data_IF_887529902479
#
_entry.id   IF_887529902479
#
_cell.length_a   1.000
_cell.length_b   1.000
_cell.length_c   1.000
_cell.angle_alpha   90.00
_cell.angle_beta   90.00
_cell.angle_gamma   90.00
#
_symmetry.space_group_name_H-M   'P 1'
#
loop_
_entity.id
_entity.type
_entity.pdbx_description
1 polymer ?
#
# COMPACT_ATOMS: atom_id res chain seq x y z
N UNK A 1 10.40 27.67 -52.95
CA UNK A 1 10.47 25.72 -52.81
C UNK A 1 11.48 24.93 -53.51
N UNK A 2 12.09 24.11 -52.69
CA UNK A 2 12.70 23.39 -53.42
C UNK A 2 14.28 23.24 -53.39
N UNK A 3 15.22 22.06 -52.65
CA UNK A 3 16.44 20.89 -52.97
C UNK A 3 17.61 21.92 -52.33
N UNK A 4 18.22 21.86 -51.86
CA UNK A 4 19.34 20.68 -51.87
C UNK A 4 20.42 20.74 -51.38
N UNK A 5 22.00 20.57 -50.41
CA UNK A 5 22.51 20.33 -50.50
C UNK A 5 23.75 19.55 -49.98
N UNK A 6 23.24 18.06 -50.26
CA UNK A 6 24.49 17.59 -49.49
C UNK A 6 25.66 17.64 -49.80
N UNK A 7 26.42 17.19 -48.51
CA UNK A 7 27.95 17.43 -48.58
C UNK A 7 28.35 15.91 -48.28
N UNK A 8 29.31 14.97 -48.94
CA UNK A 8 30.04 14.14 -48.72
C UNK A 8 31.55 14.04 -48.49
N UNK A 9 31.95 13.82 -47.60
CA UNK A 9 33.11 13.33 -47.53
C UNK A 9 33.31 12.17 -46.53
N UNK A 10 33.65 10.57 -47.28
CA UNK A 10 34.95 10.23 -47.77
C UNK A 10 35.45 9.45 -46.95
N UNK A 11 34.88 8.03 -46.74
CA UNK A 11 36.45 7.21 -46.88
C UNK A 11 37.38 6.62 -45.79
N UNK A 12 37.37 6.18 -45.01
CA UNK A 12 38.57 4.55 -45.48
C UNK A 12 38.33 3.61 -44.51
N UNK A 13 37.80 1.95 -44.71
CA UNK A 13 38.94 0.88 -44.18
C UNK A 13 38.95 0.91 -42.68
N UNK A 14 38.50 -0.32 -42.59
CA UNK A 14 38.48 -1.75 -42.20
C UNK A 14 39.92 -1.54 -41.00
N UNK A 15 39.22 -2.10 -40.09
CA UNK A 15 40.42 -3.38 -39.34
C UNK A 15 39.42 -4.38 -38.07
N UNK A 16 39.52 -5.32 -38.89
CA UNK A 16 39.27 -6.50 -38.06
C UNK A 16 39.58 -6.68 -36.70
N UNK A 17 39.41 -6.70 -35.69
CA UNK A 17 40.13 -7.35 -34.58
C UNK A 17 39.01 -7.97 -33.66
N UNK A 18 38.61 -9.41 -33.83
CA UNK A 18 38.20 -10.14 -32.79
C UNK A 18 38.74 -10.18 -31.75
N UNK A 19 37.86 -10.08 -29.91
CA UNK A 19 38.13 -10.69 -29.00
C UNK A 19 37.02 -11.12 -28.43
N UNK A 20 37.47 -12.32 -28.15
CA UNK A 20 35.90 -13.39 -27.78
C UNK A 20 36.87 -13.18 -26.19
N UNK A 21 35.24 -13.75 -25.46
CA UNK A 21 35.59 -13.72 -24.08
C UNK A 21 35.71 -12.83 -23.20
N UNK A 22 34.34 -12.33 -22.11
CA UNK A 22 34.70 -12.32 -20.52
C UNK A 22 33.03 -11.83 -20.67
N UNK A 23 32.18 -13.61 -20.59
CA UNK A 23 31.39 -13.39 -19.30
C UNK A 23 30.75 -12.46 -18.46
N UNK A 24 29.39 -12.20 -18.27
CA UNK A 24 28.45 -11.95 -17.08
C UNK A 24 28.84 -10.89 -16.13
N UNK A 25 27.76 -10.30 -16.32
CA UNK A 25 27.06 -8.80 -15.56
C UNK A 25 25.61 -8.53 -15.71
N UNK A 26 24.91 -9.89 -16.16
CA UNK A 26 23.57 -9.51 -16.24
C UNK A 26 23.15 -9.77 -14.89
N UNK A 27 23.09 -8.81 -14.05
CA UNK A 27 22.15 -8.93 -12.70
C UNK A 27 21.28 -8.67 -12.78
N UNK A 28 20.63 -10.11 -12.86
CA UNK A 28 19.34 -10.74 -12.81
C UNK A 28 19.13 -10.58 -11.02
N UNK A 29 18.27 -9.34 -10.92
CA UNK A 29 18.00 -9.01 -9.51
C UNK A 29 17.27 -10.62 -9.08
N UNK A 30 17.79 -11.40 -8.15
CA UNK A 30 17.26 -12.86 -7.92
C UNK A 30 16.46 -12.56 -7.05
N UNK A 31 15.34 -12.29 -7.47
CA UNK A 31 13.95 -12.39 -6.33
C UNK A 31 13.97 -13.62 -5.67
N UNK A 32 14.42 -13.63 -4.68
CA UNK A 32 14.31 -15.14 -3.79
C UNK A 32 13.12 -15.57 -4.06
N UNK A 33 12.93 -17.07 -3.94
CA UNK A 33 11.71 -16.96 -3.69
C UNK A 33 10.86 -16.80 -2.13
N UNK A 34 10.08 -16.58 -2.47
CA UNK A 34 9.27 -16.21 -0.83
C UNK A 34 9.03 -17.47 -0.61
N UNK A 35 9.68 -17.32 0.80
CA UNK A 35 9.89 -19.49 1.21
C UNK A 35 8.24 -19.93 1.54
N UNK A 36 8.36 -20.28 0.39
CA UNK A 36 6.93 -21.12 0.44
C UNK A 36 6.97 -22.26 1.46
N UNK A 37 8.35 -22.44 1.94
CA UNK A 37 7.61 -23.47 3.14
C UNK A 37 7.70 -22.57 4.47
N UNK A 38 7.93 -21.55 4.48
CA UNK A 38 7.34 -21.04 5.96
C UNK A 38 6.07 -21.54 6.52
N UNK A 39 5.09 -21.08 5.57
CA UNK A 39 3.49 -21.92 4.73
C UNK A 39 3.54 -22.95 5.58
N UNK A 40 4.40 -24.36 5.60
CA UNK A 40 4.36 -25.34 5.27
C UNK A 40 4.80 -25.72 7.01
N UNK A 41 5.67 -25.04 7.19
CA UNK A 41 6.44 -25.45 8.87
C UNK A 41 6.04 -24.46 10.09
N UNK A 42 4.47 -23.43 9.22
CA UNK A 42 3.75 -23.02 10.73
C UNK A 42 4.33 -21.92 11.12
N UNK A 43 5.85 -21.38 10.57
CA UNK A 43 6.55 -20.21 11.63
C UNK A 43 5.74 -19.27 11.02
N UNK A 44 5.03 -19.13 11.67
CA UNK A 44 3.84 -17.72 11.44
C UNK A 44 4.46 -16.79 12.64
N UNK A 45 5.00 -15.73 13.24
CA UNK A 45 5.16 -15.26 14.20
C UNK A 45 4.07 -14.52 15.00
N UNK A 46 4.04 -14.12 15.96
CA UNK A 46 2.85 -13.41 16.80
C UNK A 46 2.07 -12.78 16.30
N UNK A 47 0.82 -12.89 15.66
CA UNK A 47 -0.29 -11.82 15.05
C UNK A 47 0.13 -11.71 13.35
N UNK A 48 0.16 -12.75 13.02
CA UNK A 48 0.26 -12.66 11.53
C UNK A 48 -0.86 -12.56 10.60
N UNK A 49 -1.88 -13.46 11.09
CA UNK A 49 -2.94 -13.58 10.72
C UNK A 49 -4.11 -12.45 10.92
N UNK A 50 -3.58 -11.15 11.91
CA UNK A 50 -4.22 -10.65 12.38
C UNK A 50 -3.85 -9.27 11.80
N UNK A 51 -2.60 -9.16 11.22
CA UNK A 51 -2.14 -8.19 10.52
C UNK A 51 -2.22 -8.08 9.20
N UNK A 52 -2.45 -9.84 8.79
CA UNK A 52 -2.80 -9.52 7.06
C UNK A 52 -4.26 -9.23 6.98
N UNK A 53 -4.94 -9.41 8.02
CA UNK A 53 -6.22 -8.75 7.78
C UNK A 53 -6.50 -7.20 8.03
N UNK A 54 -5.60 -7.11 8.98
CA UNK A 54 -5.80 -5.01 8.99
C UNK A 54 -5.34 -4.94 7.65
N UNK A 55 -3.72 -5.17 7.20
CA UNK A 55 -3.51 -5.19 5.91
C UNK A 55 -4.68 -4.96 4.72
N UNK A 56 -5.18 -6.23 4.78
CA UNK A 56 -6.22 -5.99 3.36
C UNK A 56 -7.68 -4.99 4.19
N UNK A 57 -7.95 -4.94 5.26
CA UNK A 57 -8.81 -3.95 5.26
C UNK A 57 -8.74 -2.63 5.23
N UNK A 58 -7.22 -1.76 5.58
CA UNK A 58 -6.72 -0.98 4.83
C UNK A 58 -6.56 -0.81 3.61
N UNK A 59 -6.37 -1.67 2.65
CA UNK A 59 -5.80 -1.61 1.06
C UNK A 59 -7.56 -1.56 0.27
N UNK A 60 -8.46 -2.30 1.29
CA UNK A 60 -10.40 -2.11 0.39
C UNK A 60 -10.68 -0.37 0.81
N UNK A 61 -9.82 0.22 2.12
CA UNK A 61 -10.91 1.20 2.23
C UNK A 61 -10.08 2.24 1.34
N UNK A 62 -8.86 1.97 1.24
CA UNK A 62 -8.05 2.85 0.31
C UNK A 62 -8.85 2.76 -1.23
N UNK A 63 -9.22 1.51 -1.37
CA UNK A 63 -9.66 0.96 -3.36
C UNK A 63 -11.35 2.02 -3.06
N UNK A 64 -11.73 1.43 -2.12
CA UNK A 64 -13.27 2.62 -1.86
C UNK A 64 -13.22 3.74 -2.17
N UNK A 65 -12.16 4.52 -1.30
CA UNK A 65 -12.17 5.89 -1.14
C UNK A 65 -11.61 6.51 -2.25
N UNK A 66 -10.32 5.73 -3.39
CA UNK A 66 -10.09 6.16 -4.61
C UNK A 66 -11.22 5.96 -5.82
N UNK A 67 -12.37 4.94 -5.96
CA UNK A 67 -13.50 4.75 -6.73
C UNK A 67 -14.36 5.48 -6.81
N UNK A 68 -14.61 6.21 -4.93
CA UNK A 68 -15.53 6.79 -4.97
C UNK A 68 -15.18 8.42 -5.38
N UNK A 69 -13.97 8.52 -5.63
CA UNK A 69 -12.90 9.40 -5.66
C UNK A 69 -13.31 10.18 -7.36
N UNK A 70 -12.63 8.65 -7.60
CA UNK A 70 -13.08 8.52 -9.81
C UNK A 70 -14.72 9.10 -10.11
N UNK A 71 -15.69 8.22 -9.30
CA UNK A 71 -16.45 7.91 -9.64
C UNK A 71 -17.28 9.82 -9.71
N UNK A 72 -17.01 10.26 -8.45
CA UNK A 72 -17.55 12.01 -8.03
C UNK A 72 -16.98 13.30 -9.28
N UNK A 73 -15.75 12.33 -9.70
CA UNK A 73 -15.44 13.42 -10.57
C UNK A 73 -15.10 13.22 -12.01
N UNK A 74 -16.30 12.24 -12.48
CA UNK A 74 -16.04 11.61 -13.78
C UNK A 74 -17.93 11.68 -14.17
N UNK A 75 -18.52 11.57 -13.00
CA UNK A 75 -19.50 11.64 -13.11
C UNK A 75 -20.62 13.10 -13.10
N UNK A 76 -21.25 12.98 -14.35
CA UNK A 76 -21.87 13.92 -14.52
C UNK A 76 -23.09 14.59 -13.18
N UNK A 77 -23.62 13.83 -12.45
CA UNK A 77 -24.50 13.97 -11.13
C UNK A 77 -24.03 12.62 -10.43
N UNK A 78 -24.05 12.64 -8.93
CA UNK A 78 -23.50 11.42 -8.11
C UNK A 78 -24.95 11.38 -7.82
N UNK A 79 -24.77 10.03 -8.33
CA UNK A 79 -25.92 9.16 -7.27
C UNK A 79 -26.06 8.58 -6.05
N UNK A 80 -27.02 9.14 -5.81
CA UNK A 80 -27.39 9.41 -3.62
C UNK A 80 -26.84 7.36 -3.60
N UNK A 81 -27.78 6.95 -4.25
CA UNK A 81 -27.50 5.05 -3.69
C UNK A 81 -26.46 4.49 -3.72
N UNK A 82 -25.41 5.06 -5.10
CA UNK A 82 -24.35 4.27 -5.34
C UNK A 82 -23.41 5.20 -4.16
N UNK A 83 -23.43 6.88 -3.82
CA UNK A 83 -22.33 7.36 -3.20
C UNK A 83 -22.80 6.37 -1.39
N UNK A 84 -23.84 6.26 -1.30
CA UNK A 84 -24.10 5.53 -0.19
C UNK A 84 -23.51 4.45 0.26
N UNK A 85 -23.41 3.45 -0.65
CA UNK A 85 -23.42 2.41 -0.78
C UNK A 85 -21.79 1.96 -0.59
N UNK A 86 -21.53 2.63 -1.53
CA UNK A 86 -19.94 3.12 -1.41
C UNK A 86 -18.99 3.52 -0.34
N UNK A 87 -19.66 4.48 0.18
CA UNK A 87 -19.26 5.17 1.59
C UNK A 87 -19.04 4.24 3.08
N UNK A 88 -20.59 3.35 2.78
CA UNK A 88 -20.54 2.49 3.94
C UNK A 88 -19.79 1.39 4.05
N UNK A 89 -19.60 1.03 2.57
CA UNK A 89 -18.21 0.13 2.30
C UNK A 89 -16.85 0.72 2.89
N UNK A 90 -16.35 1.60 2.60
CA UNK A 90 -15.05 2.52 3.07
C UNK A 90 -15.27 2.50 4.63
N UNK A 91 -16.20 2.92 5.18
CA UNK A 91 -16.61 3.27 7.26
C UNK A 91 -16.08 1.89 7.75
N UNK A 92 -16.99 0.71 7.03
CA UNK A 92 -16.83 -1.09 7.69
C UNK A 92 -15.40 -1.51 7.27
N UNK A 93 -14.74 -0.89 6.28
CA UNK A 93 -12.68 -1.21 6.56
C UNK A 93 -12.12 -0.69 7.09
N UNK A 94 -12.75 0.93 7.35
CA UNK A 94 -11.84 1.57 8.13
C UNK A 94 -11.94 1.06 9.43
N UNK A 95 -13.68 0.70 10.22
CA UNK A 95 -13.83 -0.15 11.45
C UNK A 95 -12.89 -1.08 11.67
N UNK A 96 -13.13 -2.14 10.56
CA UNK A 96 -12.22 -3.56 10.52
C UNK A 96 -10.82 -3.40 10.79
N UNK A 97 -10.15 -2.20 10.22
CA UNK A 97 -9.02 -2.09 10.44
C UNK A 97 -8.44 -1.83 11.71
N UNK A 98 -9.14 -0.91 12.34
CA UNK A 98 -9.15 -0.10 13.78
C UNK A 98 -9.39 -1.67 14.22
N UNK A 99 -10.61 -2.37 14.55
CA UNK A 99 -10.60 -3.77 14.83
C UNK A 99 -9.18 -4.34 15.25
N UNK A 100 -9.17 -4.89 14.12
CA UNK A 100 -7.57 -5.71 13.66
C UNK A 100 -6.37 -5.35 14.50
N UNK A 101 -6.34 -4.17 13.97
CA UNK A 101 -4.88 -3.33 15.02
C UNK A 101 -4.99 -3.45 16.51
N UNK A 102 -5.93 -2.92 17.16
CA UNK A 102 -6.43 -3.46 18.34
C UNK A 102 -6.19 -5.09 18.77
N UNK A 103 -6.78 -5.89 17.95
CA UNK A 103 -6.35 -6.96 18.31
C UNK A 103 -4.77 -7.23 18.19
N UNK A 104 -3.98 -6.81 17.34
CA UNK A 104 -2.61 -7.08 17.33
C UNK A 104 -1.99 -6.38 18.30
N UNK A 105 -2.16 -4.94 18.98
CA UNK A 105 -1.85 -4.03 20.34
C UNK A 105 -2.18 -5.40 21.38
N UNK A 106 -2.72 -6.14 21.78
CA UNK A 106 -3.44 -7.18 22.98
C UNK A 106 -2.27 -8.56 22.25
N UNK A 107 -1.94 -8.41 21.40
CA UNK A 107 -0.80 -9.71 21.01
C UNK A 107 0.58 -9.10 21.41
N UNK A 108 0.74 -7.92 21.32
CA UNK A 108 1.83 -7.58 21.63
C UNK A 108 2.40 -6.48 22.64
N UNK A 109 1.28 -7.09 23.60
CA UNK A 109 1.10 -6.47 25.29
C UNK A 109 3.02 -6.21 25.57
N UNK A 110 3.51 -4.86 26.11
CA UNK A 110 4.21 -5.32 26.66
C UNK A 110 5.51 -4.68 25.96
N UNK A 111 5.78 -5.17 24.66
CA UNK A 111 6.38 -4.40 23.34
C UNK A 111 6.26 -3.01 23.13
N UNK A 112 6.67 -1.94 23.74
CA UNK A 112 6.67 -0.31 23.92
C UNK A 112 7.00 0.18 22.38
N UNK A 113 7.60 -0.54 21.55
CA UNK A 113 8.27 -0.08 20.35
C UNK A 113 7.01 -0.80 19.43
N UNK A 114 6.18 -1.55 19.70
CA UNK A 114 4.96 -2.12 18.96
C UNK A 114 3.49 -1.38 19.07
N UNK A 115 3.79 -0.85 20.05
CA UNK A 115 2.76 0.05 20.73
C UNK A 115 2.75 1.03 19.75
N UNK A 116 3.87 2.01 20.34
CA UNK A 116 4.17 3.33 19.58
C UNK A 116 4.16 3.04 18.17
N UNK A 117 3.93 2.31 17.40
CA UNK A 117 3.84 1.98 16.14
C UNK A 117 2.57 1.86 15.77
N UNK A 118 1.81 1.43 16.48
CA UNK A 118 -0.27 0.68 16.07
C UNK A 118 -0.59 2.10 16.77
N UNK A 119 -0.29 3.57 17.98
CA UNK A 119 -0.85 4.15 17.89
C UNK A 119 -0.48 5.21 16.90
N UNK A 120 0.55 5.38 16.09
CA UNK A 120 0.35 6.25 15.06
C UNK A 120 -0.36 5.49 14.00
N UNK A 121 -0.24 4.28 13.68
CA UNK A 121 -1.32 4.14 12.72
C UNK A 121 -2.82 4.32 13.05
N UNK A 122 -2.90 4.10 14.52
CA UNK A 122 -4.48 4.10 15.05
C UNK A 122 -4.95 5.54 14.83
N UNK A 123 -3.99 6.87 15.11
CA UNK A 123 -4.14 8.42 14.57
C UNK A 123 -4.24 8.33 13.50
N UNK A 124 -3.73 7.93 12.17
CA UNK A 124 -4.65 7.90 11.21
C UNK A 124 -5.84 7.36 10.66
N UNK A 125 -5.80 6.43 11.00
CA UNK A 125 -7.27 5.69 11.05
C UNK A 125 -8.79 6.56 11.64
N UNK A 126 -8.23 6.90 12.57
CA UNK A 126 -8.93 7.90 13.28
C UNK A 126 -9.29 9.27 12.26
N UNK A 127 -8.35 9.86 12.42
CA UNK A 127 -8.46 11.25 10.70
C UNK A 127 -9.42 10.48 9.63
N UNK A 128 -9.22 9.10 9.39
CA UNK A 128 -9.82 8.76 8.03
C UNK A 128 -10.88 8.39 8.72
N UNK A 129 -11.55 8.36 9.51
CA UNK A 129 -12.95 8.49 10.41
C UNK A 129 -13.33 9.28 10.53
N UNK A 130 -13.09 10.48 10.91
CA UNK A 130 -13.54 11.91 11.35
C UNK A 130 -13.89 12.34 9.36
N UNK A 131 -12.91 12.02 9.21
CA UNK A 131 -13.23 12.59 7.41
C UNK A 131 -14.24 11.70 6.70
N UNK A 132 -14.46 10.92 6.88
CA UNK A 132 -15.14 9.53 6.24
C UNK A 132 -16.58 9.80 7.07
N UNK A 133 -17.07 9.75 8.34
CA UNK A 133 -18.17 10.69 8.98
C UNK A 133 -19.27 11.95 8.10
N UNK A 134 -17.93 13.05 7.35
CA UNK A 134 -18.32 13.80 6.78
C UNK A 134 -18.98 13.73 5.41
N UNK A 135 -18.08 12.55 4.58
CA UNK A 135 -18.49 12.24 3.16
C UNK A 135 -19.76 11.43 3.48
N UNK A 136 -19.68 10.30 4.83
CA UNK A 136 -21.28 9.74 4.32
C UNK A 136 -22.32 10.53 4.66
N UNK A 137 -22.62 11.52 5.11
CA UNK A 137 -23.21 12.87 5.75
C UNK A 137 -23.60 13.53 3.85
N UNK A 138 -22.31 13.92 3.23
CA UNK A 138 -22.49 14.24 1.75
C UNK A 138 -23.33 13.02 1.09
N UNK A 139 -22.65 11.81 1.45
CA UNK A 139 -23.62 10.75 0.43
C UNK A 139 -25.05 10.48 0.57
N UNK A 140 -25.39 10.46 1.57
CA UNK A 140 -26.47 10.14 2.31
C UNK A 140 -27.44 11.16 1.83
N UNK A 141 -27.14 12.75 0.98
CA UNK A 141 -28.14 13.50 0.42
C UNK A 141 -28.33 13.53 -0.91
N UNK A 142 -30.37 13.75 -1.14
CA UNK A 142 -30.31 13.64 -2.36
C UNK A 142 -29.80 14.26 -3.51
N UNK A 143 -29.05 14.90 -3.30
CA UNK A 143 -27.91 15.37 -4.64
C UNK A 143 -26.54 15.30 -3.81
N UNK A 144 -25.80 14.61 -4.14
CA UNK A 144 -24.66 14.58 -3.29
C UNK A 144 -23.80 15.24 -4.10
N UNK A 145 -22.89 16.36 -3.31
CA UNK A 145 -22.03 17.42 -4.07
C UNK A 145 -20.73 16.69 -4.95
N UNK A 146 -20.61 16.57 -5.83
CA UNK A 146 -19.38 15.46 -6.03
C UNK A 146 -18.00 16.56 -6.05
N UNK A 147 -17.74 17.82 -5.46
CA UNK A 147 -16.81 18.32 -5.15
C UNK A 147 -16.35 17.80 -3.52
N UNK A 148 -17.45 17.94 -3.12
CA UNK A 148 -17.37 17.98 -1.45
C UNK A 148 -16.73 16.48 -0.87
N UNK A 149 -17.41 15.15 -2.37
CA UNK A 149 -17.19 13.97 -2.55
C UNK A 149 -15.78 13.38 -2.20
N UNK A 150 -15.47 14.24 -3.67
CA UNK A 150 -13.90 14.73 -3.72
C UNK A 150 -13.07 14.50 -3.04
N UNK A 151 -12.91 15.95 -2.16
CA UNK A 151 -12.38 16.63 -1.01
C UNK A 151 -12.23 15.67 -0.11
N UNK A 152 -13.26 15.33 0.44
CA UNK A 152 -12.93 14.08 1.40
C UNK A 152 -12.42 13.00 1.21
N UNK A 153 -12.95 12.30 0.18
CA UNK A 153 -12.22 10.99 -0.67
C UNK A 153 -10.71 11.03 -0.57
N UNK A 154 -10.25 12.33 -1.14
CA UNK A 154 -8.41 13.01 -0.98
C UNK A 154 -7.78 12.70 0.14
N UNK A 155 -8.61 13.47 0.96
CA UNK A 155 -8.25 13.44 2.91
C UNK A 155 -8.52 12.27 3.42
N UNK A 156 -9.31 11.03 3.34
CA UNK A 156 -9.40 10.33 3.43
C UNK A 156 -8.02 9.22 3.04
N UNK A 157 -7.84 8.81 1.64
CA UNK A 157 -7.05 8.57 0.92
C UNK A 157 -5.88 8.85 1.36
N UNK A 158 -5.20 10.41 1.56
CA UNK A 158 -4.07 10.45 2.07
C UNK A 158 -3.93 10.13 3.18
N UNK A 159 -4.70 9.86 4.89
CA UNK A 159 -4.68 9.04 6.11
C UNK A 159 -4.39 7.73 6.03
N UNK A 160 -5.04 7.38 4.84
CA UNK A 160 -5.24 5.66 4.88
C UNK A 160 -3.80 5.54 3.99
N UNK A 161 -2.88 6.39 3.25
CA UNK A 161 -1.86 6.08 2.53
C UNK A 161 -0.54 6.17 3.72
N UNK A 162 -0.76 7.14 4.74
CA UNK A 162 -0.11 6.99 5.91
C UNK A 162 0.32 5.97 6.91
N UNK A 163 -1.54 5.28 7.23
CA UNK A 163 -1.44 4.00 7.90
C UNK A 163 -0.93 3.25 7.17
N UNK A 164 -1.17 2.50 5.88
CA UNK A 164 -0.59 1.67 4.99
C UNK A 164 1.11 2.05 5.05
N UNK A 165 1.39 2.77 4.85
CA UNK A 165 3.11 2.75 5.03
C UNK A 165 3.65 2.92 6.38
N UNK A 166 3.42 3.16 7.77
CA UNK A 166 2.89 2.67 8.96
C UNK A 166 2.88 1.22 9.23
N UNK A 167 2.31 0.97 8.95
CA UNK A 167 1.91 -0.70 9.06
C UNK A 167 2.71 -1.44 8.16
N UNK A 168 3.27 -1.09 6.76
CA UNK A 168 4.34 -2.07 6.27
C UNK A 168 5.38 -1.84 6.60
N UNK A 169 5.93 -0.71 7.41
CA UNK A 169 6.91 -0.81 8.30
C UNK A 169 7.52 -1.00 9.46
N UNK A 170 5.91 -1.50 10.25
CA UNK A 170 5.79 -2.29 11.36
C UNK A 170 6.15 -3.62 11.00
N UNK A 171 5.87 -3.96 9.95
CA UNK A 171 5.67 -5.43 9.10
C UNK A 171 7.19 -6.18 8.72
N UNK A 172 7.69 -5.00 8.38
CA UNK A 172 9.32 -5.09 8.42
C UNK A 172 9.81 -5.09 9.04
N UNK A 173 9.37 -4.51 10.57
CA UNK A 173 10.43 -4.38 11.65
C UNK A 173 10.20 -6.15 12.42
N UNK A 174 8.99 -6.34 12.22
CA UNK A 174 8.45 -7.60 12.92
C UNK A 174 9.52 -8.90 12.14
N UNK A 175 9.24 -8.73 10.78
CA UNK A 175 10.08 -9.75 10.31
C UNK A 175 11.97 -9.93 10.25
N UNK A 176 12.10 -8.70 10.53
CA UNK A 176 13.60 -8.77 10.74
C UNK A 176 13.31 -9.25 12.33
N UNK A 177 13.19 -9.06 13.09
CA UNK A 177 12.97 -9.51 14.51
C UNK A 177 12.79 -10.74 14.81
N UNK A 178 12.28 -10.94 13.94
CA UNK A 178 11.94 -12.85 13.48
C UNK A 178 13.16 -13.26 13.10
N UNK A 179 13.45 -12.68 12.15
CA UNK A 179 14.78 -13.81 11.33
C UNK A 179 16.10 -13.32 12.10
N UNK A 180 16.32 -12.51 12.79
CA UNK A 180 17.09 -11.93 13.88
C UNK A 180 16.71 -13.41 15.12
N UNK A 181 16.12 -13.65 15.62
CA UNK A 181 15.48 -14.93 16.60
C UNK A 181 16.43 -15.96 16.29
N UNK A 182 15.85 -15.98 14.68
CA UNK A 182 15.91 -17.80 14.44
C UNK A 182 17.73 -18.15 14.06
N UNK A 183 18.25 -16.48 14.04
CA UNK A 183 19.96 -16.87 13.49
C UNK A 183 20.81 -17.17 15.10
N UNK A 184 20.39 -16.71 16.25
CA UNK A 184 20.95 -17.05 17.60
C UNK A 184 20.26 -18.32 18.37
N UNK A 185 21.21 -19.75 17.22
CA UNK A 185 20.97 -21.04 18.04
C UNK A 185 21.33 -20.67 19.44
N UNK A 186 20.40 -21.22 20.33
CA UNK A 186 20.33 -21.50 21.79
C UNK A 186 21.87 -21.69 22.49
N UNK A 187 22.49 -20.94 23.32
CA UNK A 187 23.70 -21.51 23.79
C UNK A 187 23.32 -22.19 24.88
N UNK A 188 23.17 -23.63 24.66
CA UNK A 188 23.24 -24.56 25.87
C UNK A 188 24.42 -24.82 26.05
#
# INVERSE_FOLDING_TARGET
MSHWKASQLSFCCLAVAMIAALSLNSANAQQRPRDSGAKARGEFGTGFWTNQRASRSIQHARDYSRDLYRYSRDATAVSPEVAKSESENLGKNIESAKKELATVAKQYDGDKEVQAALETISKHLAKAAEVHDQLHQECCKDAPDGGVTMECCSDITKELDKAAAEHAALMRTLEQRAKSNEAKPDKE
#
